data_IF_369773367542
#
_entry.id   IF_369773367542
#
_cell.length_a   1.000
_cell.length_b   1.000
_cell.length_c   1.000
_cell.angle_alpha   90.00
_cell.angle_beta   90.00
_cell.angle_gamma   90.00
#
_symmetry.space_group_name_H-M   'P 1'
#
loop_
_entity.id
_entity.type
_entity.pdbx_description
1 polymer ?
#
# COMPACT_ATOMS: atom_id res chain seq x y z
N UNK A 1 -23.12 3.81 -37.05
CA UNK A 1 -21.95 3.21 -36.45
C UNK A 1 -22.49 2.14 -35.93
N UNK A 2 -22.06 0.79 -36.13
CA UNK A 2 -22.63 -0.50 -35.85
C UNK A 2 -21.39 -0.73 -34.60
N UNK A 3 -22.32 -1.33 -33.68
CA UNK A 3 -21.66 -1.50 -32.47
C UNK A 3 -20.08 -2.80 -33.10
N UNK A 4 -20.53 -3.50 -33.83
CA UNK A 4 -19.29 -4.40 -34.37
C UNK A 4 -17.77 -3.71 -35.43
N UNK A 5 -18.43 -2.43 -35.49
CA UNK A 5 -17.03 -1.15 -36.32
C UNK A 5 -16.76 -0.84 -34.89
N UNK A 6 -17.42 -0.59 -33.73
CA UNK A 6 -16.77 0.32 -32.63
C UNK A 6 -16.30 -0.47 -31.58
N UNK A 7 -16.46 -2.08 -31.79
CA UNK A 7 -15.60 -3.21 -31.03
C UNK A 7 -14.52 -3.69 -31.74
N UNK A 8 -14.29 -3.37 -33.27
CA UNK A 8 -13.29 -3.96 -34.02
C UNK A 8 -12.06 -2.76 -33.50
N UNK A 9 -12.75 -1.16 -33.54
CA UNK A 9 -11.78 -0.39 -33.18
C UNK A 9 -11.64 -0.25 -31.89
N UNK A 10 -12.12 -0.57 -31.05
CA UNK A 10 -11.78 -0.99 -29.45
C UNK A 10 -10.46 -1.83 -29.19
N UNK A 11 -10.60 -3.17 -30.20
CA UNK A 11 -9.95 -3.70 -29.94
C UNK A 11 -8.59 -3.72 -30.27
N UNK A 12 -8.75 -3.15 -31.92
CA UNK A 12 -7.60 -2.54 -32.48
C UNK A 12 -7.10 -1.40 -31.64
N UNK A 13 -7.45 -0.63 -30.68
CA UNK A 13 -6.53 0.18 -29.63
C UNK A 13 -6.29 -0.38 -28.59
N UNK A 14 -5.93 -1.39 -28.60
CA UNK A 14 -5.52 -2.02 -27.38
C UNK A 14 -3.88 -2.22 -27.80
N UNK A 15 -3.48 -0.97 -27.68
CA UNK A 15 -1.71 -1.11 -28.26
C UNK A 15 -1.13 -1.26 -26.62
N UNK A 16 0.19 -1.96 -26.72
CA UNK A 16 0.63 -2.30 -25.62
C UNK A 16 1.49 -1.33 -24.85
N UNK A 17 1.53 -0.11 -25.87
CA UNK A 17 2.18 1.39 -25.53
C UNK A 17 0.94 2.06 -24.82
N UNK A 18 -0.30 1.90 -24.81
CA UNK A 18 -1.58 2.86 -23.84
C UNK A 18 -1.11 2.14 -22.62
N UNK A 19 -1.49 1.07 -22.57
CA UNK A 19 -1.67 0.20 -21.11
C UNK A 19 -0.04 1.13 -19.99
N UNK A 20 1.38 1.21 -20.92
CA UNK A 20 2.58 1.74 -20.32
C UNK A 20 2.37 3.43 -19.85
N UNK A 21 1.59 3.79 -20.98
CA UNK A 21 1.29 5.27 -20.61
C UNK A 21 0.38 5.49 -19.47
N UNK A 22 -0.78 4.87 -18.96
CA UNK A 22 -1.83 4.91 -18.02
C UNK A 22 -1.04 4.03 -16.74
N UNK A 23 -0.18 2.84 -16.78
CA UNK A 23 0.37 2.69 -15.71
C UNK A 23 1.60 3.78 -15.00
N UNK A 24 2.46 4.55 -16.03
CA UNK A 24 3.51 5.50 -15.74
C UNK A 24 2.47 6.75 -14.97
N UNK A 25 1.38 6.60 -15.24
CA UNK A 25 0.60 7.96 -14.62
C UNK A 25 0.11 7.42 -13.23
N UNK A 26 -0.75 5.89 -13.43
CA UNK A 26 -1.32 5.52 -11.88
C UNK A 26 0.21 5.89 -10.86
N UNK A 27 1.23 4.83 -11.55
CA UNK A 27 2.37 5.32 -10.55
C UNK A 27 3.15 6.43 -10.20
N UNK A 28 2.61 7.43 -10.77
CA UNK A 28 3.84 8.88 -10.82
C UNK A 28 2.62 9.64 -10.12
N UNK A 29 0.99 9.90 -9.77
CA UNK A 29 0.17 10.45 -9.79
C UNK A 29 -0.59 9.28 -8.03
N UNK A 30 -0.63 10.26 -7.49
CA UNK A 30 -0.87 9.29 -5.85
C UNK A 30 -2.76 9.42 -5.80
N UNK A 31 -3.22 9.83 -6.33
CA UNK A 31 -4.47 10.37 -6.38
C UNK A 31 -5.44 9.91 -7.59
N UNK A 32 -4.59 9.15 -8.86
CA UNK A 32 -5.42 8.74 -9.67
C UNK A 32 -6.23 7.53 -9.64
N UNK A 33 -7.63 7.11 -10.21
CA UNK A 33 -8.50 6.27 -10.36
C UNK A 33 -7.92 5.18 -11.35
N UNK A 34 -7.36 3.92 -11.23
CA UNK A 34 -7.77 2.64 -12.36
C UNK A 34 -9.21 2.45 -12.55
N UNK A 35 -10.03 2.27 -13.87
CA UNK A 35 -10.94 1.90 -14.37
C UNK A 35 -10.71 0.32 -15.35
N UNK A 36 -11.15 -0.62 -14.82
CA UNK A 36 -10.66 -1.68 -15.26
C UNK A 36 -12.20 -3.05 -15.00
N UNK A 37 -12.32 -3.94 -15.74
CA UNK A 37 -13.54 -4.36 -15.54
C UNK A 37 -13.06 -5.56 -14.28
N UNK A 38 -14.20 -5.72 -14.28
CA UNK A 38 -13.70 -6.60 -12.07
C UNK A 38 -13.02 -7.91 -12.52
N UNK A 39 -13.23 -8.46 -13.08
CA UNK A 39 -12.47 -10.21 -13.90
C UNK A 39 -11.20 -9.84 -13.70
N UNK A 40 -10.40 -8.85 -13.82
CA UNK A 40 -9.12 -8.64 -14.27
C UNK A 40 -8.45 -7.48 -13.22
N UNK A 41 -9.34 -6.89 -11.99
CA UNK A 41 -9.13 -5.86 -10.80
C UNK A 41 -8.12 -6.27 -9.98
N UNK A 42 -8.37 -8.19 -9.72
CA UNK A 42 -7.35 -8.67 -8.66
C UNK A 42 -6.34 -8.75 -9.18
N UNK A 43 -6.02 -9.50 -10.29
CA UNK A 43 -5.10 -9.50 -11.03
C UNK A 43 -3.74 -8.30 -10.95
N UNK A 44 -4.87 -7.17 -11.80
CA UNK A 44 -3.86 -5.98 -11.81
C UNK A 44 -3.56 -5.62 -10.63
N UNK A 45 -3.97 -5.61 -9.39
CA UNK A 45 -3.96 -4.81 -8.08
C UNK A 45 -2.41 -6.08 -7.39
N UNK A 46 -2.55 -7.29 -7.86
CA UNK A 46 -1.62 -7.95 -7.41
C UNK A 46 -0.60 -7.91 -7.95
N UNK A 47 -0.37 -7.36 -9.55
CA UNK A 47 1.01 -7.03 -9.90
C UNK A 47 1.21 -5.62 -9.67
N UNK A 48 0.30 -4.60 -9.37
CA UNK A 48 0.81 -3.13 -8.69
C UNK A 48 1.53 -4.08 -7.34
N UNK A 49 0.40 -3.91 -6.83
CA UNK A 49 0.70 -4.37 -5.42
C UNK A 49 2.65 -4.61 -5.23
N UNK A 50 2.64 -5.80 -6.14
CA UNK A 50 4.18 -6.63 -5.66
C UNK A 50 4.89 -6.05 -6.63
N UNK A 51 4.67 -5.34 -7.58
CA UNK A 51 6.03 -4.44 -8.32
C UNK A 51 6.12 -3.09 -7.93
N UNK A 52 4.97 -2.13 -7.50
CA UNK A 52 4.99 -1.04 -6.53
C UNK A 52 5.00 -0.68 -5.24
N UNK A 53 5.62 -1.57 -4.37
CA UNK A 53 5.26 -2.30 -2.84
C UNK A 53 5.60 -0.63 -2.48
N UNK A 54 6.09 0.34 -2.73
CA UNK A 54 6.37 1.33 -2.07
C UNK A 54 4.84 2.30 -1.78
N UNK A 55 4.02 1.84 -2.73
CA UNK A 55 2.40 2.97 -3.06
C UNK A 55 1.56 1.79 -2.30
N UNK A 56 0.55 2.50 -1.62
CA UNK A 56 -0.63 1.96 -1.03
C UNK A 56 -1.39 1.66 -2.02
N UNK A 57 -2.56 0.85 -2.21
CA UNK A 57 -3.21 0.80 -3.77
C UNK A 57 -4.73 0.09 -2.69
N UNK A 58 -5.36 1.00 -3.19
CA UNK A 58 -6.76 0.34 -2.55
C UNK A 58 -7.93 0.48 -3.58
N UNK A 59 -8.72 -0.85 -3.37
CA UNK A 59 -9.79 -1.04 -4.02
C UNK A 59 -10.91 -0.18 -4.10
N UNK A 60 -11.74 0.53 -4.86
CA UNK A 60 -12.96 1.37 -4.39
C UNK A 60 -13.96 0.09 -4.02
N UNK A 61 -15.09 0.24 -3.79
CA UNK A 61 -16.04 -0.26 -4.12
C UNK A 61 -17.29 0.04 -5.02
N UNK A 62 -17.16 0.95 -5.54
CA UNK A 62 -18.11 1.39 -6.60
C UNK A 62 -17.91 0.32 -7.92
N UNK A 63 -19.03 -0.19 -8.55
CA UNK A 63 -18.87 -0.48 -9.76
C UNK A 63 -19.60 0.02 -10.97
N UNK A 64 -18.91 0.32 -11.75
CA UNK A 64 -19.52 1.62 -12.73
C UNK A 64 -19.81 0.45 -13.77
N UNK A 65 -20.89 0.41 -13.95
CA UNK A 65 -22.13 -0.15 -15.16
C UNK A 65 -22.16 -2.22 -14.74
N UNK A 66 -22.38 -2.10 -13.47
CA UNK A 66 -22.94 -3.50 -12.97
C UNK A 66 -23.88 -4.30 -14.10
N UNK A 67 -23.44 -5.14 -14.89
CA UNK A 67 -24.20 -6.39 -15.63
C UNK A 67 -23.94 -7.20 -15.05
N UNK A 68 -24.72 -7.90 -15.18
CA UNK A 68 -25.23 -9.06 -14.69
C UNK A 68 -24.40 -10.49 -15.99
N UNK A 69 -22.88 -10.95 -15.38
CA UNK A 69 -22.70 -11.74 -16.70
C UNK A 69 -23.21 -13.47 -16.00
N UNK A 70 -23.43 -14.49 -17.08
CA UNK A 70 -23.82 -15.79 -16.76
C UNK A 70 -23.57 -16.30 -17.85
N UNK A 71 -23.76 -17.87 -18.17
CA UNK A 71 -23.76 -18.84 -19.08
C UNK A 71 -25.30 -18.74 -19.30
N UNK A 72 -25.97 -18.80 -20.64
CA UNK A 72 -27.11 -19.50 -20.85
C UNK A 72 -26.76 -20.15 -21.64
N UNK A 73 -27.77 -21.77 -20.78
CA UNK A 73 -27.89 -22.91 -22.40
C UNK A 73 -28.95 -22.98 -23.16
N UNK A 74 -28.65 -22.80 -24.54
CA UNK A 74 -30.01 -23.14 -25.73
C UNK A 74 -30.33 -24.15 -25.88
N UNK A 75 -31.45 -24.70 -25.72
CA UNK A 75 -31.73 -26.27 -26.13
C UNK A 75 -31.40 -26.87 -25.40
N UNK A 76 -31.30 -27.15 -24.12
CA UNK A 76 -31.08 -27.93 -22.91
C UNK A 76 -32.11 -29.31 -22.65
N UNK A 77 -31.44 -29.85 -23.69
CA UNK A 77 -32.60 -31.34 -23.84
C UNK A 77 -31.84 -32.03 -22.66
N UNK A 78 -31.54 -33.59 -22.64
CA UNK A 78 -30.93 -34.50 -21.57
C UNK A 78 -29.66 -34.42 -21.46
N UNK A 79 -28.99 -33.33 -22.27
CA UNK A 79 -27.54 -33.28 -21.69
C UNK A 79 -27.13 -32.71 -20.45
N UNK A 80 -25.85 -33.30 -20.36
CA UNK A 80 -25.24 -33.45 -18.87
C UNK A 80 -24.44 -32.00 -18.66
N UNK A 81 -24.47 -31.33 -19.64
CA UNK A 81 -23.21 -29.68 -19.78
C UNK A 81 -24.02 -28.79 -18.46
N UNK A 82 -25.63 -28.41 -18.84
CA UNK A 82 -25.41 -27.57 -17.44
C UNK A 82 -25.02 -28.46 -16.17
N UNK A 83 -25.42 -29.49 -16.31
CA UNK A 83 -25.44 -30.31 -15.02
C UNK A 83 -24.04 -30.64 -14.19
N UNK A 84 -23.23 -30.48 -15.54
CA UNK A 84 -21.41 -30.67 -15.04
C UNK A 84 -21.30 -29.25 -14.45
N UNK A 85 -21.49 -28.00 -15.14
CA UNK A 85 -20.78 -26.86 -15.22
C UNK A 85 -21.81 -26.14 -13.42
N UNK A 86 -23.02 -26.44 -13.68
CA UNK A 86 -23.64 -26.01 -12.12
C UNK A 86 -22.62 -26.98 -10.86
N UNK A 87 -22.17 -27.95 -11.29
CA UNK A 87 -21.37 -28.53 -10.07
C UNK A 87 -19.69 -27.92 -10.13
N UNK A 88 -19.50 -27.73 -11.02
CA UNK A 88 -18.23 -27.11 -11.24
C UNK A 88 -18.25 -25.93 -10.76
N UNK A 89 -19.57 -24.93 -10.77
CA UNK A 89 -19.60 -23.50 -10.42
C UNK A 89 -19.88 -23.87 -8.51
N UNK A 90 -20.62 -24.85 -8.46
CA UNK A 90 -20.97 -24.79 -6.79
C UNK A 90 -19.69 -25.48 -6.04
N UNK A 91 -18.70 -25.93 -6.57
CA UNK A 91 -17.44 -26.11 -6.00
C UNK A 91 -16.47 -25.85 -6.08
N UNK A 92 -16.54 -24.25 -6.88
CA UNK A 92 -15.58 -23.27 -6.69
C UNK A 92 -14.26 -23.49 -7.34
N UNK A 93 -14.77 -24.58 -8.30
CA UNK A 93 -13.70 -24.82 -9.34
C UNK A 93 -13.70 -23.95 -10.43
N UNK A 94 -14.60 -23.40 -10.94
CA UNK A 94 -14.47 -22.34 -11.84
C UNK A 94 -13.84 -20.78 -11.48
N UNK A 95 -14.51 -20.36 -10.76
CA UNK A 95 -13.72 -19.43 -9.97
C UNK A 95 -12.47 -19.19 -9.73
N UNK A 96 -12.02 -20.45 -9.07
CA UNK A 96 -10.02 -20.61 -9.38
C UNK A 96 -9.27 -20.49 -10.23
N UNK A 97 -10.35 -21.34 -11.52
CA UNK A 97 -9.94 -21.49 -13.15
C UNK A 97 -9.89 -20.26 -13.61
N UNK A 98 -10.70 -19.97 -13.55
CA UNK A 98 -10.77 -18.11 -13.78
C UNK A 98 -10.05 -17.15 -13.35
N UNK A 99 -9.43 -17.18 -12.32
CA UNK A 99 -8.74 -16.68 -11.44
C UNK A 99 -7.20 -16.93 -11.65
N UNK A 100 -6.76 -17.83 -12.42
CA UNK A 100 -5.33 -18.26 -13.09
C UNK A 100 -5.51 -18.02 -14.11
N UNK A 101 -6.47 -17.94 -15.35
CA UNK A 101 -6.58 -17.58 -16.93
C UNK A 101 -6.27 -16.04 -16.55
N UNK A 102 -6.59 -15.27 -15.77
CA UNK A 102 -6.24 -13.86 -15.59
C UNK A 102 -5.48 -13.71 -14.97
N UNK A 103 -4.62 -14.19 -14.47
CA UNK A 103 -3.81 -13.75 -13.71
C UNK A 103 -2.42 -14.16 -14.77
N UNK A 104 -2.56 -15.65 -16.36
CA UNK A 104 -1.79 -16.03 -16.86
C UNK A 104 -1.28 -14.74 -17.61
N UNK A 105 -2.47 -13.70 -18.34
CA UNK A 105 -2.35 -12.96 -19.20
C UNK A 105 -1.65 -11.63 -18.76
N UNK A 106 -1.31 -11.77 -17.04
CA UNK A 106 -0.29 -10.51 -16.83
C UNK A 106 1.35 -11.68 -16.51
N UNK A 107 1.30 -12.19 -16.85
CA UNK A 107 2.24 -12.99 -16.19
C UNK A 107 3.86 -12.97 -17.16
N UNK A 108 3.73 -11.86 -18.50
CA UNK A 108 4.60 -11.83 -19.01
C UNK A 108 4.64 -10.19 -19.01
N UNK A 109 3.99 -9.22 -18.32
CA UNK A 109 3.77 -7.73 -18.09
C UNK A 109 4.85 -7.50 -17.35
N UNK A 110 5.84 -6.69 -17.69
CA UNK A 110 6.85 -6.03 -17.01
C UNK A 110 6.56 -4.14 -16.49
N UNK A 111 7.04 -3.77 -15.36
CA UNK A 111 6.20 -2.94 -14.62
C UNK A 111 7.58 -1.76 -15.37
N UNK A 112 6.84 -0.78 -15.81
CA UNK A 112 7.56 0.19 -16.06
C UNK A 112 7.99 1.37 -15.67
N UNK A 113 7.65 1.27 -14.45
CA UNK A 113 8.76 2.26 -13.56
C UNK A 113 9.37 0.97 -12.38
N UNK A 114 10.61 0.66 -12.91
CA UNK A 114 11.39 -0.42 -11.67
C UNK A 114 12.31 0.40 -10.35
N UNK A 115 12.55 1.78 -10.75
CA UNK A 115 13.13 2.04 -9.26
C UNK A 115 12.15 3.25 -8.79
N UNK A 116 12.16 3.00 -7.39
CA UNK A 116 11.95 4.34 -6.55
C UNK A 116 12.09 5.71 -7.18
N UNK A 117 11.68 6.63 -8.03
CA UNK A 117 11.89 7.85 -7.59
C UNK A 117 11.99 8.16 -6.16
N UNK A 118 13.12 8.49 -5.48
CA UNK A 118 13.21 9.19 -4.29
C UNK A 118 11.69 10.51 -3.88
N UNK A 119 10.98 9.94 -3.59
CA UNK A 119 9.99 10.94 -3.08
C UNK A 119 10.43 10.89 -1.54
N UNK A 120 11.10 11.79 -1.76
CA UNK A 120 11.98 12.53 0.13
C UNK A 120 11.24 11.52 0.87
N UNK A 121 11.33 10.17 1.62
CA UNK A 121 11.16 9.35 2.31
C UNK A 121 11.65 10.30 3.57
N UNK A 122 11.14 11.73 4.04
CA UNK A 122 10.39 11.65 5.44
C UNK A 122 10.07 10.19 5.25
N UNK A 123 10.73 9.38 5.80
CA UNK A 123 9.83 8.37 6.36
C UNK A 123 8.68 9.36 7.79
N UNK A 124 7.62 8.83 6.80
CA UNK A 124 6.50 8.78 8.32
C UNK A 124 6.97 7.51 9.32
N UNK A 125 7.87 7.81 10.29
CA UNK A 125 8.12 7.44 11.40
C UNK A 125 7.59 7.47 12.13
N UNK A 126 6.32 6.37 12.13
CA UNK A 126 4.96 6.52 12.83
C UNK A 126 5.41 7.58 14.16
N UNK A 127 4.13 8.15 14.32
CA UNK A 127 4.48 9.08 15.62
C UNK A 127 4.59 8.74 16.88
N UNK A 128 4.36 7.39 17.02
CA UNK A 128 4.79 6.64 18.19
C UNK A 128 6.42 6.74 18.61
N UNK A 129 7.48 6.06 17.46
CA UNK A 129 8.62 5.87 17.78
C UNK A 129 8.96 7.15 17.55
N UNK A 130 8.95 8.09 16.99
CA UNK A 130 9.16 9.87 17.34
C UNK A 130 9.38 10.14 18.87
N UNK A 131 7.88 9.70 19.90
CA UNK A 131 7.40 10.39 20.61
C UNK A 131 8.68 9.67 21.96
N UNK A 132 8.95 8.16 21.31
CA UNK A 132 9.88 7.82 22.48
C UNK A 132 10.81 8.53 22.69
N UNK A 133 11.64 8.77 21.42
CA UNK A 133 12.84 9.19 21.77
C UNK A 133 12.97 10.20 22.26
N UNK A 134 11.85 11.65 21.98
CA UNK A 134 11.67 12.82 22.97
C UNK A 134 11.46 12.64 24.44
N UNK A 135 10.61 11.74 24.62
CA UNK A 135 10.18 11.63 25.62
C UNK A 135 11.66 11.23 26.51
N UNK A 136 12.61 10.33 25.99
CA UNK A 136 13.62 9.53 26.59
C UNK A 136 14.65 10.88 27.01
N UNK A 137 15.07 11.66 25.91
CA UNK A 137 15.38 13.04 25.86
C UNK A 137 15.52 13.81 26.93
N UNK A 138 14.50 14.18 26.97
CA UNK A 138 13.26 15.40 27.68
C UNK A 138 13.64 14.73 29.40
N UNK A 139 13.22 13.21 29.55
CA UNK A 139 13.74 12.39 30.86
C UNK A 139 15.24 12.44 31.64
N UNK A 140 16.12 12.24 30.63
CA UNK A 140 17.66 12.17 31.01
C UNK A 140 18.28 13.75 31.09
N UNK A 141 17.59 15.19 30.61
CA UNK A 141 17.80 15.93 30.38
C UNK A 141 17.64 16.59 31.54
N UNK A 142 16.28 16.20 32.45
CA UNK A 142 15.61 16.48 33.52
C UNK A 142 17.09 16.04 34.61
N UNK A 143 17.57 14.67 34.69
CA UNK A 143 17.73 14.12 35.38
C UNK A 143 19.39 14.70 35.69
N UNK A 144 19.68 15.30 34.39
CA UNK A 144 21.45 15.55 34.29
C UNK A 144 21.42 17.07 34.91
N UNK A 145 20.11 17.80 34.88
CA UNK A 145 19.66 19.08 35.37
C UNK A 145 19.24 18.89 36.56
N UNK A 146 18.93 18.07 37.66
CA UNK A 146 18.72 17.71 38.80
C UNK A 146 20.31 17.33 39.61
N UNK A 147 21.24 16.78 39.29
CA UNK A 147 22.46 16.38 39.58
C UNK A 147 23.00 17.24 39.52
N UNK A 148 23.65 17.93 38.81
CA UNK A 148 24.28 19.62 38.46
C UNK A 148 23.82 20.89 39.34
N UNK A 149 22.67 20.91 39.81
CA UNK A 149 22.08 21.36 41.09
C UNK A 149 22.37 20.79 42.08
N UNK A 150 22.50 19.55 42.14
CA UNK A 150 22.95 19.06 43.50
C UNK A 150 24.34 19.33 43.80
N UNK A 151 25.19 18.99 43.05
CA UNK A 151 26.43 19.12 42.74
C UNK A 151 27.08 20.34 43.20
N UNK A 152 26.15 21.57 42.71
CA UNK A 152 26.36 23.31 42.93
C UNK A 152 26.64 23.22 44.21
N UNK A 153 25.00 22.72 45.07
CA UNK A 153 24.54 22.62 46.18
C UNK A 153 25.63 22.49 47.79
N UNK A 154 25.67 20.98 47.04
CA UNK A 154 27.12 20.20 47.73
C UNK A 154 28.43 21.08 47.90
N UNK A 155 28.92 22.09 46.29
CA UNK A 155 30.39 22.28 46.28
C UNK A 155 30.13 24.11 47.41
N UNK A 156 28.85 24.59 47.34
CA UNK A 156 28.60 25.68 48.03
C UNK A 156 28.71 25.40 49.36
N UNK A 157 28.10 24.35 50.30
CA UNK A 157 28.02 24.00 51.59
C UNK A 157 29.55 23.67 52.07
N UNK A 158 30.23 22.79 51.01
CA UNK A 158 31.81 22.81 51.62
C UNK A 158 32.42 23.80 51.53
N UNK A 159 32.27 25.03 50.62
CA UNK A 159 33.15 26.49 50.83
C UNK A 159 32.60 27.03 51.82
N UNK A 160 31.75 26.98 52.47
CA UNK A 160 30.67 27.71 53.21
C UNK A 160 31.35 26.97 54.69
N UNK A 161 31.18 26.10 55.06
CA UNK A 161 31.95 25.12 56.19
C UNK A 161 33.62 25.26 56.06
N UNK A 162 34.41 25.70 54.99
CA UNK A 162 35.64 25.84 55.63
C UNK A 162 36.00 27.33 55.57
N UNK A 163 34.84 28.31 54.77
CA UNK A 163 35.04 29.79 55.63
C UNK A 163 34.60 29.56 57.32
N UNK A 164 33.84 29.02 57.68
CA UNK A 164 33.29 29.20 59.32
C UNK A 164 34.22 27.97 59.94
N UNK A 165 35.14 27.51 59.33
CA UNK A 165 36.03 26.32 60.47
C UNK A 165 37.01 27.36 60.18
N UNK A 166 37.86 28.30 59.39
CA UNK A 166 38.92 29.00 59.56
C UNK A 166 38.48 30.08 60.59
N UNK A 167 37.37 30.92 60.20
CA UNK A 167 37.03 31.96 61.40
C UNK A 167 36.43 31.50 62.56
N UNK A 168 36.79 30.23 63.15
CA UNK A 168 36.51 29.89 64.47
C UNK A 168 37.72 29.70 65.03
N UNK A 169 38.71 28.98 64.22
CA UNK A 169 40.07 29.00 64.83
C UNK A 169 41.40 30.13 65.05
N UNK A 170 40.90 30.94 64.25
CA UNK A 170 41.55 32.37 64.63
C UNK A 170 40.50 33.67 64.92
#
# INVERSE_FOLDING_TARGET
MTEEEASKAYRKYQIPHFNSSIEKEVVACRQSVLIREIAYIEAEMLFFTKHYYWLEFYNGKETLDSQPYGVTFMKEASSNIPRSFKSLQETGILPRVEAKFHASKYAGRKPVVKERKEIDIYLKMDRGIGTLFIVFVIANCIAVGAFLIDICILIKKRRLLQKLWYKRRY
#
